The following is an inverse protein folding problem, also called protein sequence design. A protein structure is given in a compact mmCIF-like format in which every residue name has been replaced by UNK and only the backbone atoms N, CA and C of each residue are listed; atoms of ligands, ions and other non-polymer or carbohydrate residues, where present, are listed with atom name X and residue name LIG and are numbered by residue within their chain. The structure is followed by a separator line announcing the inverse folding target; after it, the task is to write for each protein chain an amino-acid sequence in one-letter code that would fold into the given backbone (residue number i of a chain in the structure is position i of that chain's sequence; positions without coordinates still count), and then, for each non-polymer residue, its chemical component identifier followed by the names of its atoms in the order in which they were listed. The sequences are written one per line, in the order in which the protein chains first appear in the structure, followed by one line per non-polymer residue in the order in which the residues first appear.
data_IF_098861480021
#
_entry.id   IF_098861480021
#
_cell.length_a   1.000
_cell.length_b   1.000
_cell.length_c   1.000
_cell.angle_alpha   90.00
_cell.angle_beta   90.00
_cell.angle_gamma   90.00
#
_symmetry.space_group_name_H-M   'P 1'
#
loop_
_entity.id
_entity.type
_entity.pdbx_description
1 polymer ?
#
# COMPACT_ATOMS: atom_id res chain seq x y z
N UNK A 1 -13.33 -11.53 -8.59
CA UNK A 1 -12.71 -12.12 -6.87
C UNK A 1 -12.88 -10.28 -6.05
N UNK A 2 -12.72 -10.56 -4.56
CA UNK A 2 -12.96 -9.12 -3.73
C UNK A 2 -12.32 -9.15 -2.57
N UNK A 3 -11.43 -8.45 -1.86
CA UNK A 3 -11.12 -8.22 -0.90
C UNK A 3 -11.92 -6.79 0.36
N UNK A 4 -12.36 -7.39 1.10
CA UNK A 4 -13.01 -6.34 2.08
C UNK A 4 -13.06 -6.26 2.84
N UNK A 5 -13.29 -5.33 3.99
CA UNK A 5 -13.03 -5.04 5.73
C UNK A 5 -11.56 -5.71 6.28
N UNK A 6 -10.48 -5.20 5.65
CA UNK A 6 -9.29 -5.49 5.84
C UNK A 6 -8.87 -4.14 7.19
N UNK A 7 -8.31 -5.25 8.14
CA UNK A 7 -7.76 -3.99 9.67
C UNK A 7 -6.44 -4.03 9.54
N UNK A 8 -5.10 -3.29 9.32
CA UNK A 8 -4.14 -3.24 9.68
C UNK A 8 -4.09 -1.98 11.11
N UNK A 9 -3.20 -1.83 12.20
CA UNK A 9 -3.42 -1.31 13.03
C UNK A 9 -2.32 -1.39 14.10
N UNK A 10 -1.76 -0.42 14.23
CA UNK A 10 -0.49 -0.25 15.61
C UNK A 10 0.87 -0.95 15.30
N UNK A 11 0.68 -0.93 14.03
CA UNK A 11 1.97 -2.10 13.24
C UNK A 11 2.98 -1.22 13.52
N UNK A 12 4.42 -1.45 13.96
CA UNK A 12 5.58 -1.22 13.76
C UNK A 12 6.75 -2.03 12.62
N UNK A 13 7.38 -1.03 12.01
CA UNK A 13 8.30 -1.27 10.75
C UNK A 13 9.77 -1.42 11.05
N UNK A 14 10.45 -1.82 11.08
CA UNK A 14 11.91 -1.62 11.30
C UNK A 14 12.91 -2.15 10.61
N UNK A 15 13.87 -1.75 9.74
CA UNK A 15 14.44 -1.73 8.57
C UNK A 15 13.60 -2.81 7.38
N UNK A 16 12.79 -2.34 7.37
CA UNK A 16 11.91 -3.42 5.60
C UNK A 16 13.08 -2.93 4.55
N UNK A 17 13.39 -3.85 3.86
CA UNK A 17 14.31 -4.27 2.93
C UNK A 17 13.68 -3.28 1.26
N UNK A 18 11.92 -3.64 0.90
CA UNK A 18 11.51 -3.58 -0.21
C UNK A 18 10.54 -2.57 -0.47
N UNK A 19 9.47 -2.68 0.48
CA UNK A 19 8.33 -1.44 0.76
C UNK A 19 7.99 -1.78 2.46
N UNK A 20 7.54 -0.41 3.15
CA UNK A 20 6.95 -0.34 4.09
C UNK A 20 5.69 -0.57 3.88
N UNK A 21 4.85 0.12 3.40
CA UNK A 21 3.20 -0.62 2.72
C UNK A 21 3.09 -0.70 1.31
N UNK A 22 2.82 -1.79 0.73
CA UNK A 22 2.97 -2.05 -0.48
C UNK A 22 0.86 -2.50 -0.29
N UNK A 23 0.39 -1.78 -1.52
CA UNK A 23 -1.11 -2.68 -1.95
C UNK A 23 -1.30 -2.54 -3.61
N UNK A 24 -0.71 -3.51 -4.48
CA UNK A 24 -0.79 -3.64 -5.29
C UNK A 24 -1.87 -4.63 -6.10
N UNK A 25 -2.78 -4.22 -7.70
CA UNK A 25 -3.14 -5.43 -8.39
C UNK A 25 -3.09 -5.44 -9.40
N UNK A 26 -1.85 -6.03 -9.37
CA UNK A 26 -1.09 -6.14 -10.77
C UNK A 26 -0.40 -7.53 -11.06
N UNK A 27 -0.36 -8.60 -9.88
CA UNK A 27 0.55 -9.82 -9.57
C UNK A 27 -0.20 -10.82 -10.72
N UNK A 28 0.53 -11.48 -11.34
CA UNK A 28 0.84 -12.14 -12.06
C UNK A 28 1.73 -13.40 -11.96
N UNK A 29 1.25 -15.21 -11.92
CA UNK A 29 2.08 -15.73 -12.04
C UNK A 29 3.45 -15.64 -10.88
N UNK A 30 3.30 -14.52 -9.47
CA UNK A 30 4.07 -14.58 -8.70
C UNK A 30 5.05 -13.45 -8.73
N UNK A 31 4.55 -12.50 -9.82
CA UNK A 31 5.14 -11.30 -9.60
C UNK A 31 4.50 -10.00 -10.61
N UNK A 32 4.90 -8.75 -9.64
CA UNK A 32 4.43 -7.64 -10.18
C UNK A 32 4.50 -7.30 -11.92
N UNK A 33 3.24 -7.16 -12.54
CA UNK A 33 3.45 -6.57 -14.16
C UNK A 33 3.76 -4.91 -14.14
N UNK A 34 3.54 -3.97 -13.55
CA UNK A 34 3.30 -2.81 -13.28
C UNK A 34 1.99 -2.39 -13.95
N UNK A 35 1.38 -3.34 -14.31
CA UNK A 35 -0.35 -2.54 -14.99
C UNK A 35 -1.51 -3.55 -14.00
N UNK A 36 -1.90 -2.70 -13.15
CA UNK A 36 -3.30 -3.06 -12.39
C UNK A 36 -4.51 -3.04 -12.79
N UNK A 37 -4.70 -4.31 -12.81
CA UNK A 37 -6.37 -4.85 -12.96
C UNK A 37 -7.82 -4.64 -11.94
N UNK A 38 -8.91 -4.19 -12.74
CA UNK A 38 -10.22 -4.14 -12.05
C UNK A 38 -10.81 -5.51 -11.32
N UNK A 39 -10.13 -6.75 -11.71
CA UNK A 39 -11.51 -7.76 -11.06
C UNK A 39 -10.97 -8.26 -10.01
N UNK A 40 -10.43 -7.59 -8.81
CA UNK A 40 -10.38 -7.80 -7.78
C UNK A 40 -10.55 -6.65 -7.12
N UNK A 41 -11.95 -5.96 -6.60
CA UNK A 41 -11.64 -5.00 -5.89
C UNK A 41 -11.38 -4.77 -4.52
N UNK A 42 -11.05 -3.82 -3.95
CA UNK A 42 -10.26 -3.73 -2.44
C UNK A 42 -11.21 -2.43 -2.11
N UNK A 43 -11.93 -2.40 -1.32
CA UNK A 43 -12.78 -1.91 -0.16
C UNK A 43 -12.80 -2.03 1.07
N UNK A 44 -12.95 -0.89 1.86
CA UNK A 44 -13.27 -0.95 3.52
C UNK A 44 -11.73 -1.76 3.92
N UNK A 45 -10.92 -0.85 3.68
CA UNK A 45 -9.54 -0.88 3.83
C UNK A 45 -9.60 0.00 5.40
N UNK A 46 -8.63 -0.41 6.63
CA UNK A 46 -8.36 0.59 7.23
C UNK A 46 -7.04 0.30 7.67
N UNK A 47 -5.95 1.06 7.39
CA UNK A 47 -5.02 1.44 7.69
C UNK A 47 -4.17 2.49 8.91
N UNK A 48 -4.31 2.09 10.29
CA UNK A 48 -3.83 2.93 11.10
C UNK A 48 -2.82 2.72 11.80
N UNK A 49 -1.76 3.67 12.06
CA UNK A 49 -1.00 4.05 13.19
C UNK A 49 0.00 2.06 12.56
N UNK A 50 0.57 2.35 10.96
CA UNK A 50 1.42 1.80 10.11
C UNK A 50 2.76 2.73 10.32
N UNK A 51 3.84 2.57 11.37
CA UNK A 51 4.96 3.34 11.28
C UNK A 51 6.16 2.67 11.36
N UNK A 52 7.33 3.43 11.14
CA UNK A 52 8.79 2.93 11.59
C UNK A 52 9.21 3.40 10.09
N UNK A 53 10.55 2.16 9.75
CA UNK A 53 11.06 2.49 8.76
C UNK A 53 11.40 1.60 7.83
N UNK A 54 11.58 1.90 6.45
CA UNK A 54 12.53 1.38 5.75
C UNK A 54 13.77 1.48 4.71
N UNK A 55 14.35 0.50 4.25
CA UNK A 55 15.75 0.89 4.40
C UNK A 55 16.17 2.08 3.05
N UNK A 56 16.92 2.66 3.27
CA UNK A 56 16.82 3.58 1.86
C UNK A 56 17.33 3.70 0.41
N UNK A 57 17.25 2.02 0.21
CA UNK A 57 16.95 1.58 -1.04
C UNK A 57 15.82 1.21 -1.44
N UNK A 58 14.63 1.02 -0.13
CA UNK A 58 13.69 0.70 -0.64
C UNK A 58 12.70 1.93 -0.56
N UNK A 59 11.16 1.87 -0.22
CA UNK A 59 10.22 2.40 -1.13
C UNK A 59 9.36 2.33 0.28
N UNK A 60 9.08 4.08 0.81
CA UNK A 60 8.13 3.56 2.02
C UNK A 60 6.37 3.19 1.41
N UNK A 61 5.98 3.99 0.72
CA UNK A 61 4.58 3.63 0.35
C UNK A 61 4.33 3.32 -1.14
N UNK A 62 4.26 2.04 -1.23
CA UNK A 62 3.48 1.98 -3.15
C UNK A 62 2.18 1.84 -3.22
N UNK A 63 1.11 2.25 -3.67
CA UNK A 63 -0.04 1.41 -4.17
C UNK A 63 -0.44 1.80 -5.65
N UNK A 64 -0.67 0.23 -6.02
CA UNK A 64 -1.08 0.44 -7.56
C UNK A 64 -2.30 -0.34 -7.51
N UNK A 65 -3.53 0.72 -7.79
CA UNK A 65 -4.61 0.43 -7.78
C UNK A 65 -5.42 0.83 -8.94
N UNK A 66 -6.67 -0.23 -9.53
CA UNK A 66 -7.30 0.27 -10.48
C UNK A 66 -8.52 0.20 -10.03
N UNK A 67 -9.45 -0.36 -9.15
CA UNK A 67 -10.26 -0.55 -8.04
C UNK A 67 -10.24 -0.67 -6.72
N UNK A 68 -9.96 0.59 -6.40
CA UNK A 68 -9.41 0.21 -4.57
C UNK A 68 -10.53 1.62 -4.20
N UNK A 69 -11.69 1.40 -2.92
CA UNK A 69 -11.98 2.80 -2.38
C UNK A 69 -12.84 2.37 -1.08
N UNK A 70 -13.04 3.33 -0.69
CA UNK A 70 -13.28 3.76 0.94
C UNK A 70 -12.43 2.97 2.15
N UNK A 71 -11.61 4.01 2.00
CA UNK A 71 -10.24 3.58 2.29
C UNK A 71 -10.16 4.68 3.77
N UNK A 72 -9.46 3.89 5.37
CA UNK A 72 -9.45 4.86 6.14
C UNK A 72 -7.67 4.55 6.43
N UNK A 73 -7.07 5.90 6.27
CA UNK A 73 -5.65 5.62 6.48
C UNK A 73 -5.33 6.83 7.21
N UNK A 74 -5.04 6.73 8.14
CA UNK A 74 -4.45 7.66 10.04
C UNK A 74 -3.38 7.16 10.37
N UNK A 75 -2.67 8.12 10.68
CA UNK A 75 -1.98 8.40 11.80
C UNK A 75 -0.12 7.42 11.16
N UNK A 76 -0.56 6.97 9.65
CA UNK A 76 0.82 6.13 9.23
C UNK A 76 1.98 7.18 8.93
N UNK A 77 2.75 6.48 9.38
CA UNK A 77 4.31 7.27 9.21
C UNK A 77 5.40 6.04 8.79
N UNK A 78 5.34 5.63 7.53
CA UNK A 78 6.78 4.75 7.14
C UNK A 78 7.87 5.68 6.56
N UNK A 79 8.93 5.89 7.47
CA UNK A 79 10.21 6.58 6.42
C UNK A 79 11.52 6.23 6.08
N UNK A 80 12.44 6.36 6.07
CA UNK A 80 13.60 6.25 5.47
C UNK A 80 13.91 5.92 4.06
N UNK A 81 13.16 4.92 3.57
CA UNK A 81 12.74 4.97 2.33
C UNK A 81 12.91 5.91 1.29
N UNK A 82 12.49 5.56 -0.11
CA UNK A 82 12.01 6.19 -0.96
C UNK A 82 10.77 7.09 -0.62
N UNK A 83 10.36 7.96 -1.58
CA UNK A 83 9.08 8.22 -2.01
C UNK A 83 8.77 7.78 -3.63
N UNK A 84 7.73 6.66 -3.74
CA UNK A 84 7.71 6.54 -5.20
C UNK A 84 6.63 7.56 -5.74
N UNK A 85 7.39 7.84 -6.96
CA UNK A 85 6.44 8.36 -8.11
C UNK A 85 5.69 7.52 -9.05
N UNK A 86 5.19 6.23 -8.90
CA UNK A 86 4.72 5.36 -9.44
C UNK A 86 3.58 4.78 -8.96
N UNK A 87 3.05 5.56 -7.92
CA UNK A 87 1.50 5.52 -7.17
C UNK A 87 0.92 5.72 -8.30
N UNK A 88 -0.80 5.15 -8.12
CA UNK A 88 -2.18 4.98 -9.16
C UNK A 88 -2.70 4.71 -8.63
N UNK A 89 -4.00 5.16 -8.89
CA UNK A 89 -5.38 5.17 -8.06
C UNK A 89 -5.15 4.59 -6.77
N UNK A 90 -5.08 5.75 -6.12
CA UNK A 90 -4.24 6.35 -4.82
C UNK A 90 -6.08 6.35 -4.23
N UNK A 91 -6.66 5.58 -3.34
CA UNK A 91 -8.01 6.00 -3.27
C UNK A 91 -7.74 7.38 -1.95
N UNK A 92 -9.31 8.10 -1.77
CA UNK A 92 -9.33 9.43 -1.23
C UNK A 92 -8.86 9.44 0.37
N UNK A 93 -8.19 9.98 0.42
CA UNK A 93 -7.63 9.80 2.49
C UNK A 93 -6.18 9.11 2.76
N UNK A 94 -5.57 8.13 1.48
CA UNK A 94 -4.58 7.00 1.49
C UNK A 94 -3.33 8.19 0.85
N UNK A 95 -1.95 8.36 0.86
CA UNK A 95 -1.14 8.73 0.42
C UNK A 95 0.10 7.70 0.06
N UNK A 96 0.53 7.91 -0.46
CA UNK A 96 2.04 7.80 -0.91
C UNK A 96 2.63 8.97 -1.20
#
# INVERSE_FOLDING_TARGET
GSVSDVKYDGITLTNIAKYGIVIEQDYENGSPTGVPTSGVPITDVTINKVTGTAKSSGTNVYILCASCKNWTWTNNKATGGKKSDKCKGVPTGASC
#
